data_IF_455620677775
#
_entry.id   IF_455620677775
#
_cell.length_a   1.000
_cell.length_b   1.000
_cell.length_c   1.000
_cell.angle_alpha   90.00
_cell.angle_beta   90.00
_cell.angle_gamma   90.00
#
_symmetry.space_group_name_H-M   'P 1'
#
loop_
_entity.id
_entity.type
_entity.pdbx_description
1 polymer ?
#
# COMPACT_ATOMS: atom_id res chain seq x y z
N UNK A 1 19.17 61.59 57.94
CA UNK A 1 18.50 60.54 57.42
C UNK A 1 18.28 59.88 58.44
N UNK A 2 16.31 59.33 58.66
CA UNK A 2 16.45 58.16 60.08
C UNK A 2 16.61 56.75 59.08
N UNK A 3 17.69 55.87 59.84
CA UNK A 3 17.99 54.39 59.54
C UNK A 3 16.86 53.42 59.12
N UNK A 4 15.45 54.25 60.02
CA UNK A 4 14.28 52.69 59.52
C UNK A 4 13.99 53.81 57.82
N UNK A 5 14.10 54.59 57.57
CA UNK A 5 13.86 54.73 55.88
C UNK A 5 14.90 54.19 55.38
N UNK A 6 16.32 54.13 55.62
CA UNK A 6 17.37 53.11 54.89
C UNK A 6 16.79 51.77 54.80
N UNK A 7 16.37 50.92 55.47
CA UNK A 7 16.17 49.43 56.14
C UNK A 7 14.65 49.08 55.36
N UNK A 8 13.85 49.96 54.88
CA UNK A 8 12.61 50.21 53.71
C UNK A 8 12.94 50.31 52.86
N UNK A 9 13.90 51.11 52.31
CA UNK A 9 14.38 50.97 50.71
C UNK A 9 14.87 49.50 50.33
N UNK A 10 16.05 49.47 51.09
CA UNK A 10 16.83 47.83 50.86
C UNK A 10 15.71 46.54 50.60
N UNK A 11 15.05 46.87 51.49
CA UNK A 11 13.63 45.55 51.87
C UNK A 11 13.11 45.79 50.26
N UNK A 12 12.18 46.98 49.87
CA UNK A 12 11.57 47.06 48.29
C UNK A 12 12.47 46.81 47.52
N UNK A 13 13.94 46.72 47.24
CA UNK A 13 14.90 46.71 45.97
C UNK A 13 15.43 44.59 46.09
N UNK A 14 15.35 44.59 46.97
CA UNK A 14 14.99 42.85 47.68
C UNK A 14 14.03 42.19 46.53
N UNK A 15 12.43 43.13 47.23
CA UNK A 15 11.23 42.53 46.69
C UNK A 15 11.42 42.36 45.01
N UNK A 16 11.21 43.62 44.56
CA UNK A 16 11.39 43.39 42.83
C UNK A 16 12.62 42.72 42.81
N UNK A 17 14.22 42.89 42.73
CA UNK A 17 14.21 41.82 42.52
C UNK A 17 14.27 40.40 42.17
N UNK A 18 13.94 39.92 43.40
CA UNK A 18 13.37 38.83 43.68
C UNK A 18 11.91 38.51 42.74
N UNK A 19 11.31 39.22 42.62
CA UNK A 19 9.67 39.26 41.64
C UNK A 19 10.15 39.05 40.21
N UNK A 20 10.90 40.17 39.71
CA UNK A 20 11.92 39.83 38.53
C UNK A 20 12.28 39.29 38.13
N UNK A 21 12.88 38.21 38.80
CA UNK A 21 14.11 36.97 38.53
C UNK A 21 13.00 35.65 38.86
N UNK A 22 12.01 35.35 39.48
CA UNK A 22 10.83 35.00 39.31
C UNK A 22 10.03 35.00 38.11
N UNK A 23 9.71 35.79 37.65
CA UNK A 23 8.76 36.25 37.04
C UNK A 23 9.86 35.55 35.43
N UNK A 24 11.30 36.35 35.47
CA UNK A 24 12.41 35.88 34.66
C UNK A 24 12.56 34.44 34.27
N UNK A 25 12.11 33.63 35.29
CA UNK A 25 12.24 32.16 35.20
C UNK A 25 11.15 31.55 34.76
N UNK A 26 10.24 31.93 35.27
CA UNK A 26 8.77 31.58 35.05
C UNK A 26 8.56 31.89 33.00
N UNK A 27 8.89 32.47 32.79
CA UNK A 27 8.70 33.03 31.28
C UNK A 27 9.73 32.66 30.62
N UNK A 28 11.12 31.83 31.23
CA UNK A 28 11.82 31.21 29.88
C UNK A 28 11.31 30.08 29.24
N UNK A 29 10.67 30.34 27.53
CA UNK A 29 10.15 29.07 26.82
C UNK A 29 11.23 27.69 27.12
N UNK A 30 10.74 26.66 27.31
CA UNK A 30 11.85 25.44 27.05
C UNK A 30 11.79 25.68 25.42
N UNK A 31 12.83 25.99 24.92
CA UNK A 31 13.33 25.71 23.36
C UNK A 31 13.64 24.25 23.61
N UNK A 32 12.37 23.03 22.65
CA UNK A 32 12.26 22.14 22.50
C UNK A 32 13.22 22.14 20.90
N UNK A 33 14.27 21.70 21.25
CA UNK A 33 15.08 21.46 19.79
C UNK A 33 14.81 20.06 19.52
N UNK A 34 13.65 20.18 18.32
CA UNK A 34 13.57 19.28 18.02
C UNK A 34 15.21 18.40 17.63
N UNK A 35 15.25 17.21 18.10
CA UNK A 35 16.22 16.60 17.62
C UNK A 35 16.06 15.23 16.31
N UNK A 36 16.28 16.84 15.59
CA UNK A 36 16.63 15.59 14.25
C UNK A 36 17.64 14.58 13.91
N UNK A 37 17.18 13.43 14.42
CA UNK A 37 18.25 12.20 14.41
C UNK A 37 17.97 11.87 13.02
N UNK A 38 19.12 11.77 12.32
CA UNK A 38 18.80 11.59 11.04
C UNK A 38 18.41 10.26 11.06
N UNK A 39 17.89 10.21 10.18
CA UNK A 39 17.39 8.39 10.02
C UNK A 39 18.06 7.85 9.16
N UNK A 40 18.93 6.12 9.27
CA UNK A 40 19.79 5.63 7.95
C UNK A 40 19.00 5.52 6.78
N UNK A 41 19.95 5.34 5.86
CA UNK A 41 19.07 5.70 4.54
C UNK A 41 18.51 4.00 3.78
N UNK A 42 17.99 3.48 5.02
CA UNK A 42 17.66 1.83 4.25
C UNK A 42 16.50 2.47 3.78
N UNK A 43 16.19 1.29 2.83
CA UNK A 43 15.23 1.16 1.71
C UNK A 43 14.38 0.17 1.99
N UNK A 44 12.91 -0.23 2.12
CA UNK A 44 12.39 -1.29 2.17
C UNK A 44 11.31 -1.14 0.84
N UNK A 45 11.93 -2.30 0.05
CA UNK A 45 10.86 -2.61 -1.18
C UNK A 45 9.16 -2.96 -0.56
N UNK A 46 8.35 -2.01 -1.48
CA UNK A 46 7.15 -2.17 -1.37
C UNK A 46 6.35 -3.40 -1.87
N UNK A 47 5.34 -4.26 -2.33
CA UNK A 47 4.99 -5.31 -3.01
C UNK A 47 4.74 -4.56 -4.50
N UNK A 48 4.36 -3.00 -4.54
CA UNK A 48 4.34 -2.77 -5.75
C UNK A 48 5.53 -2.12 -6.55
N UNK A 49 6.73 -2.89 -5.95
CA UNK A 49 8.01 -2.51 -6.49
C UNK A 49 8.62 -0.71 -5.95
N UNK A 50 7.87 -0.32 -5.79
CA UNK A 50 7.88 1.41 -5.05
C UNK A 50 9.02 1.18 -3.48
N UNK A 51 9.89 1.67 -3.39
CA UNK A 51 10.98 1.89 -2.49
C UNK A 51 10.22 3.03 -1.21
N UNK A 52 10.01 2.48 -0.02
CA UNK A 52 10.06 3.42 1.38
C UNK A 52 11.41 3.33 2.36
N UNK A 53 11.73 5.06 2.49
CA UNK A 53 12.59 4.87 3.71
C UNK A 53 11.66 4.92 5.33
N UNK A 54 13.54 5.23 6.13
CA UNK A 54 13.02 5.50 7.43
C UNK A 54 12.69 6.96 7.67
N UNK A 55 11.40 6.91 8.41
CA UNK A 55 10.78 8.58 8.63
C UNK A 55 10.18 8.44 10.08
N UNK A 56 10.21 10.19 10.54
CA UNK A 56 9.74 10.06 11.75
C UNK A 56 10.50 10.34 13.62
N UNK A 57 10.22 10.58 14.22
CA UNK A 57 11.31 10.66 15.58
C UNK A 57 11.69 9.07 15.74
N UNK A 58 10.96 8.18 15.91
CA UNK A 58 11.44 6.43 15.93
C UNK A 58 12.71 6.11 14.65
N UNK A 59 12.74 6.45 13.20
CA UNK A 59 13.01 6.34 12.00
C UNK A 59 11.93 5.30 11.93
N UNK A 60 11.36 4.70 12.16
CA UNK A 60 9.86 3.29 11.42
C UNK A 60 10.20 3.73 9.72
N UNK A 61 9.84 2.40 9.12
CA UNK A 61 9.76 2.74 8.12
C UNK A 61 8.26 3.70 7.30
N UNK A 62 8.24 4.10 6.92
CA UNK A 62 6.99 4.77 6.38
C UNK A 62 5.84 3.38 5.38
N UNK A 63 4.65 3.31 5.79
CA UNK A 63 3.89 2.62 5.65
C UNK A 63 3.99 2.58 3.80
N UNK A 64 3.50 1.27 3.19
CA UNK A 64 3.37 1.43 1.93
C UNK A 64 2.24 1.38 1.63
N UNK A 65 2.12 1.99 0.29
CA UNK A 65 1.07 2.33 -0.34
C UNK A 65 -0.13 1.50 -0.56
N UNK A 66 -1.29 1.01 -0.40
CA UNK A 66 -2.14 -0.09 -0.47
C UNK A 66 -1.93 0.06 -2.15
N UNK A 67 -1.41 -1.12 -2.85
CA UNK A 67 -1.33 -1.45 -4.53
C UNK A 67 -3.29 -1.36 -4.65
N UNK A 68 -3.92 -0.41 -6.07
CA UNK A 68 -4.66 -0.65 -6.52
C UNK A 68 -4.60 -1.55 -7.55
N UNK A 69 -5.60 -2.49 -7.95
CA UNK A 69 -5.31 -3.14 -9.10
C UNK A 69 -6.99 -3.23 -9.97
N UNK A 70 -6.78 -2.82 -11.02
CA UNK A 70 -7.77 -2.80 -12.08
C UNK A 70 -7.59 -3.74 -13.38
N UNK A 71 -8.91 -4.63 -13.21
CA UNK A 71 -8.66 -5.30 -14.61
C UNK A 71 -9.25 -4.36 -15.83
N UNK A 72 -8.59 -4.70 -17.06
CA UNK A 72 -9.07 -3.98 -18.22
C UNK A 72 -9.29 -5.50 -19.40
N UNK A 73 -10.74 -5.60 -19.50
CA UNK A 73 -11.13 -6.50 -20.35
C UNK A 73 -11.17 -5.87 -21.73
N UNK A 74 -10.86 -5.92 -22.71
CA UNK A 74 -11.52 -6.04 -24.41
C UNK A 74 -11.82 -6.83 -24.79
N UNK A 75 -12.63 -7.04 -25.94
CA UNK A 75 -13.14 -8.11 -27.15
C UNK A 75 -11.75 -7.50 -27.98
N UNK A 76 -11.17 -9.23 -28.41
CA UNK A 76 -9.82 -8.83 -29.36
C UNK A 76 -10.76 -8.94 -31.12
N UNK A 77 -11.78 -9.22 -30.72
CA UNK A 77 -12.65 -9.02 -32.13
C UNK A 77 -12.13 -10.10 -32.98
N UNK A 78 -11.73 -11.13 -32.35
CA UNK A 78 -11.04 -12.72 -32.94
C UNK A 78 -11.97 -14.03 -31.90
N UNK A 79 -12.08 -14.88 -32.49
CA UNK A 79 -12.34 -16.12 -32.25
C UNK A 79 -11.24 -17.31 -31.68
N UNK A 80 -11.48 -18.36 -31.36
CA UNK A 80 -10.81 -19.31 -31.19
C UNK A 80 -11.28 -20.30 -32.32
N UNK A 81 -10.51 -21.49 -32.52
CA UNK A 81 -10.71 -22.64 -33.11
C UNK A 81 -12.04 -23.29 -32.69
N UNK A 82 -12.39 -23.14 -31.21
CA UNK A 82 -13.85 -23.96 -30.90
C UNK A 82 -14.67 -23.02 -30.91
N UNK A 83 -14.51 -21.74 -31.14
CA UNK A 83 -15.59 -20.43 -31.66
C UNK A 83 -16.02 -19.60 -30.28
N UNK A 84 -14.80 -19.86 -29.71
CA UNK A 84 -14.99 -19.13 -28.20
C UNK A 84 -14.75 -17.55 -28.37
N UNK A 85 -15.21 -16.35 -28.37
CA UNK A 85 -14.71 -14.92 -28.07
C UNK A 85 -13.42 -14.89 -27.53
N UNK A 86 -12.29 -14.44 -27.94
CA UNK A 86 -11.27 -13.96 -27.72
C UNK A 86 -11.27 -12.21 -26.89
N UNK A 87 -10.70 -12.75 -25.35
CA UNK A 87 -10.62 -11.67 -24.54
C UNK A 87 -9.39 -10.71 -24.49
N UNK A 88 -8.70 -9.49 -24.64
CA UNK A 88 -7.52 -8.97 -24.51
C UNK A 88 -7.48 -8.84 -23.10
N UNK A 89 -6.90 -9.34 -21.99
CA UNK A 89 -6.89 -8.91 -20.68
C UNK A 89 -5.68 -7.83 -20.35
N UNK A 90 -5.62 -6.52 -19.77
CA UNK A 90 -4.42 -6.03 -19.45
C UNK A 90 -4.53 -6.07 -17.65
N UNK A 91 -3.71 -5.36 -17.25
CA UNK A 91 -4.13 -5.23 -15.47
C UNK A 91 -3.37 -4.01 -15.28
N UNK A 92 -3.84 -2.84 -14.77
CA UNK A 92 -3.58 -1.58 -14.46
C UNK A 92 -3.15 -1.91 -12.92
N UNK A 93 -1.90 -1.33 -12.65
CA UNK A 93 -1.56 -1.71 -10.97
C UNK A 93 -0.74 -0.04 -10.52
N UNK A 94 -1.47 0.56 -9.78
CA UNK A 94 -1.43 2.06 -9.28
C UNK A 94 -1.86 3.08 -10.63
N UNK A 95 -2.65 2.70 -11.87
CA UNK A 95 -2.47 3.20 -12.67
C UNK A 95 -1.89 3.39 -13.79
N UNK A 96 -0.40 2.35 -13.83
CA UNK A 96 0.09 1.48 -14.86
C UNK A 96 -0.41 0.55 -15.44
N UNK A 97 -0.70 0.38 -16.63
CA UNK A 97 -1.06 -0.53 -17.28
C UNK A 97 -0.09 -1.64 -17.81
N UNK A 98 -0.39 -2.75 -17.80
CA UNK A 98 0.50 -3.78 -18.44
C UNK A 98 -0.13 -4.91 -19.03
N UNK A 99 -0.01 -5.34 -20.12
CA UNK A 99 -0.44 -6.65 -20.44
C UNK A 99 -0.30 -7.95 -19.86
N UNK A 100 -1.46 -8.70 -20.13
CA UNK A 100 -1.58 -9.83 -19.09
C UNK A 100 -1.82 -10.80 -20.61
N UNK A 101 -2.52 -11.14 -20.95
CA UNK A 101 -2.45 -11.94 -22.59
C UNK A 101 -3.86 -11.80 -22.76
N UNK A 102 -4.27 -12.87 -23.93
CA UNK A 102 -5.41 -13.29 -24.31
C UNK A 102 -6.05 -14.47 -23.87
N UNK A 103 -7.43 -14.46 -24.00
CA UNK A 103 -7.77 -15.70 -22.95
C UNK A 103 -9.33 -15.93 -24.10
N UNK A 104 -9.72 -17.14 -24.00
CA UNK A 104 -10.93 -17.84 -24.34
C UNK A 104 -12.00 -16.84 -23.70
N UNK A 105 -13.06 -16.79 -23.94
CA UNK A 105 -14.68 -16.67 -23.23
C UNK A 105 -14.75 -15.22 -23.22
N UNK A 106 -15.39 -15.20 -21.84
CA UNK A 106 -16.19 -13.61 -21.01
C UNK A 106 -14.91 -13.72 -20.12
N UNK A 107 -14.22 -12.48 -19.74
CA UNK A 107 -13.73 -12.84 -18.11
C UNK A 107 -14.73 -11.57 -17.01
N UNK A 108 -14.52 -11.98 -16.40
CA UNK A 108 -14.97 -11.52 -15.22
C UNK A 108 -14.43 -11.61 -13.13
N UNK A 109 -13.85 -10.20 -12.78
CA UNK A 109 -13.92 -10.36 -11.20
C UNK A 109 -14.25 -10.99 -10.68
N UNK A 110 -13.30 -11.75 -9.51
CA UNK A 110 -13.73 -12.40 -8.56
C UNK A 110 -13.20 -11.87 -7.35
N UNK A 111 -13.39 -12.75 -6.59
CA UNK A 111 -13.77 -11.99 -4.66
C UNK A 111 -14.82 -12.13 -4.92
N UNK A 112 -15.84 -12.15 -4.82
CA UNK A 112 -17.44 -11.94 -4.45
C UNK A 112 -17.85 -13.59 -3.50
N UNK A 113 -18.75 -13.55 -2.10
CA UNK A 113 -19.02 -14.56 -1.65
C UNK A 113 -18.87 -16.16 -2.33
N UNK A 114 -19.25 -16.01 -3.80
CA UNK A 114 -19.59 -17.25 -4.60
C UNK A 114 -18.18 -17.41 -4.90
N UNK A 115 -17.61 -17.19 -5.16
CA UNK A 115 -15.97 -17.51 -5.93
C UNK A 115 -15.04 -16.26 -5.30
N UNK A 116 -14.52 -17.27 -4.04
CA UNK A 116 -13.93 -16.38 -2.65
C UNK A 116 -12.40 -16.32 -3.29
N UNK A 117 -11.57 -15.05 -3.13
CA UNK A 117 -10.16 -15.21 -3.50
C UNK A 117 -9.42 -16.18 -2.40
N UNK A 118 -8.66 -16.90 -3.04
CA UNK A 118 -7.39 -17.66 -2.08
C UNK A 118 -6.44 -16.71 -1.65
N UNK A 119 -5.60 -17.61 -0.41
CA UNK A 119 -4.84 -17.13 0.92
C UNK A 119 -3.82 -16.30 -0.10
N UNK A 120 -3.69 -15.23 0.01
CA UNK A 120 -2.16 -14.41 -0.52
C UNK A 120 -3.01 -14.21 -1.81
N UNK A 121 -4.39 -14.38 -2.08
CA UNK A 121 -4.62 -13.48 -3.85
C UNK A 121 -5.19 -12.53 -3.31
N UNK A 122 -5.02 -11.27 -3.73
CA UNK A 122 -5.03 -10.09 -4.01
C UNK A 122 -6.37 -8.83 -5.15
N UNK A 123 -6.25 -9.82 -5.90
CA UNK A 123 -7.32 -9.77 -6.78
C UNK A 123 -7.51 -10.74 -7.65
N UNK A 124 -8.40 -11.34 -8.68
CA UNK A 124 -8.69 -12.35 -9.51
C UNK A 124 -9.79 -12.12 -10.60
N UNK A 125 -9.45 -12.60 -11.41
CA UNK A 125 -9.97 -12.69 -13.10
C UNK A 125 -10.25 -14.31 -13.25
N UNK A 126 -11.39 -14.43 -13.44
CA UNK A 126 -12.11 -15.39 -14.33
C UNK A 126 -12.36 -15.28 -15.82
N UNK A 127 -11.67 -15.90 -16.28
CA UNK A 127 -12.15 -15.84 -18.15
C UNK A 127 -12.19 -17.38 -18.36
N UNK A 128 -13.76 -17.46 -19.09
CA UNK A 128 -14.12 -19.08 -18.90
C UNK A 128 -15.30 -18.89 -20.28
N UNK A 129 -15.07 -20.26 -21.01
CA UNK A 129 -15.98 -20.36 -22.58
C UNK A 129 -16.87 -21.86 -22.23
N UNK A 130 -17.88 -21.95 -22.03
CA UNK A 130 -18.85 -22.78 -21.56
C UNK A 130 -18.64 -23.46 -20.08
N UNK A 131 -17.51 -24.78 -19.79
CA UNK A 131 -17.28 -25.22 -18.81
C UNK A 131 -15.82 -24.90 -18.13
N UNK A 132 -15.19 -24.62 -19.16
CA UNK A 132 -13.38 -24.51 -19.31
C UNK A 132 -13.04 -22.67 -19.10
N UNK A 133 -12.27 -22.84 -18.73
CA UNK A 133 -11.30 -21.53 -18.56
C UNK A 133 -9.89 -21.19 -18.18
N UNK A 134 -9.62 -20.43 -17.91
CA UNK A 134 -8.44 -19.53 -16.97
C UNK A 134 -8.89 -18.57 -15.86
N UNK A 135 -8.02 -19.31 -14.79
CA UNK A 135 -8.00 -17.80 -13.47
C UNK A 135 -6.96 -17.28 -13.59
N UNK A 136 -7.14 -15.65 -13.70
CA UNK A 136 -6.05 -14.57 -13.67
C UNK A 136 -5.97 -14.47 -12.15
N UNK A 137 -4.75 -14.24 -11.37
CA UNK A 137 -4.73 -14.28 -10.20
C UNK A 137 -3.34 -13.31 -9.68
N UNK A 138 -3.92 -12.10 -8.70
CA UNK A 138 -2.58 -11.26 -8.46
C UNK A 138 -2.17 -12.10 -6.61
N UNK A 139 -1.20 -11.92 -6.92
CA UNK A 139 -0.88 -13.11 -5.42
C UNK A 139 0.39 -12.11 -4.82
N UNK A 140 0.48 -12.35 -3.47
CA UNK A 140 1.47 -11.40 -2.49
C UNK A 140 2.13 -12.63 -1.87
N UNK A 141 3.26 -12.99 -2.47
CA UNK A 141 4.66 -13.97 -2.51
C UNK A 141 5.34 -13.11 -1.50
N UNK A 142 5.56 -13.28 -0.11
CA UNK A 142 7.21 -13.12 0.65
C UNK A 142 7.34 -11.45 0.42
N UNK A 143 6.36 -10.89 0.03
CA UNK A 143 6.03 -9.32 0.12
C UNK A 143 6.23 -8.83 -1.08
N UNK A 144 5.80 -9.80 -2.83
CA UNK A 144 6.50 -9.25 -3.75
C UNK A 144 5.07 -9.66 -4.29
N UNK A 145 4.04 -8.68 -5.17
CA UNK A 145 3.24 -8.89 -6.51
C UNK A 145 3.66 -9.98 -7.11
N UNK A 146 2.88 -11.12 -7.64
CA UNK A 146 2.99 -12.31 -8.77
C UNK A 146 1.88 -12.18 -9.13
N UNK A 147 2.06 -12.12 -10.58
CA UNK A 147 0.79 -12.75 -11.41
C UNK A 147 1.05 -14.38 -11.52
N UNK A 148 -0.58 -14.37 -11.34
CA UNK A 148 -0.28 -16.04 -11.54
C UNK A 148 -1.73 -16.64 -12.42
N UNK A 149 -1.60 -17.54 -13.30
CA UNK A 149 -2.51 -17.87 -13.79
C UNK A 149 -2.38 -19.74 -13.64
N UNK A 150 -4.54 -20.29 -13.22
CA UNK A 150 -4.40 -21.59 -13.31
C UNK A 150 -5.52 -22.10 -14.44
N UNK A 151 -5.85 -23.42 -14.58
CA UNK A 151 -6.81 -23.62 -15.41
C UNK A 151 -7.82 -23.33 -14.56
N UNK A 152 -9.41 -23.06 -15.14
CA UNK A 152 -10.52 -22.64 -14.55
C UNK A 152 -11.60 -23.99 -15.11
N UNK A 153 -12.47 -24.90 -14.11
CA UNK A 153 -13.09 -25.74 -14.54
C UNK A 153 -14.44 -24.76 -13.97
N UNK A 154 -15.70 -24.49 -15.06
CA UNK A 154 -16.87 -24.27 -14.46
C UNK A 154 -17.96 -24.74 -14.68
N UNK A 155 -18.75 -25.21 -13.45
CA UNK A 155 -19.92 -26.37 -13.47
C UNK A 155 -20.89 -25.75 -14.05
N UNK A 156 -21.72 -26.74 -14.75
CA UNK A 156 -22.81 -26.06 -14.95
C UNK A 156 -24.08 -25.40 -14.57
N UNK A 157 -23.51 -25.34 -13.39
CA UNK A 157 -24.92 -24.20 -12.70
C UNK A 157 -24.19 -23.14 -12.77
N UNK A 158 -23.22 -23.09 -13.26
CA UNK A 158 -22.37 -21.42 -13.47
C UNK A 158 -21.89 -20.86 -12.32
N UNK A 159 -22.16 -21.82 -10.95
CA UNK A 159 -22.09 -21.17 -9.67
C UNK A 159 -20.82 -21.37 -9.24
N UNK A 160 -20.37 -23.35 -9.47
CA UNK A 160 -19.20 -24.25 -8.80
C UNK A 160 -17.99 -23.81 -9.70
N UNK A 161 -16.60 -23.48 -9.00
CA UNK A 161 -15.75 -23.67 -9.71
C UNK A 161 -14.83 -24.41 -8.87
N UNK A 162 -13.98 -25.14 -9.84
CA UNK A 162 -12.68 -25.70 -9.55
C UNK A 162 -11.07 -24.93 -10.13
N UNK A 163 -10.51 -25.10 -9.26
CA UNK A 163 -9.29 -23.90 -9.30
C UNK A 163 -8.09 -25.36 -9.67
N UNK A 164 -7.49 -24.92 -10.70
CA UNK A 164 -6.31 -26.01 -11.19
C UNK A 164 -5.12 -25.11 -10.16
N UNK A 165 -3.78 -25.57 -10.66
CA UNK A 165 -2.66 -25.51 -9.99
C UNK A 165 -2.05 -24.09 -10.84
N UNK A 166 -1.92 -23.31 -9.73
CA UNK A 166 -1.53 -21.84 -10.17
C UNK A 166 -0.09 -21.99 -10.16
N UNK A 167 0.32 -21.43 -11.72
CA UNK A 167 1.28 -21.29 -12.34
C UNK A 167 2.10 -19.60 -11.99
N UNK A 168 3.63 -19.28 -11.97
CA UNK A 168 3.51 -18.06 -11.59
C UNK A 168 3.82 -17.74 -13.80
N UNK A 169 3.28 -16.14 -14.18
CA UNK A 169 3.27 -15.44 -15.42
C UNK A 169 4.15 -14.85 -15.27
N UNK A 170 4.80 -13.64 -14.26
CA UNK A 170 5.90 -12.72 -13.70
C UNK A 170 5.53 -12.53 -12.59
N UNK A 171 6.43 -11.72 -12.03
CA UNK A 171 6.55 -10.75 -11.09
C UNK A 171 5.90 -9.36 -11.38
N UNK A 172 5.48 -8.67 -10.44
CA UNK A 172 5.11 -7.49 -10.86
C UNK A 172 5.41 -6.14 -9.92
N UNK A 173 5.93 -4.97 -10.86
CA UNK A 173 6.50 -4.28 -10.36
C UNK A 173 8.38 -4.82 -10.34
N UNK A 174 8.46 -5.60 -10.72
CA UNK A 174 9.89 -5.70 -11.28
C UNK A 174 10.85 -4.98 -12.72
N UNK A 175 9.58 -4.33 -13.66
CA UNK A 175 10.04 -3.67 -14.42
C UNK A 175 9.71 -1.92 -14.36
N UNK A 176 10.63 -1.63 -12.88
CA UNK A 176 11.11 -0.75 -12.88
C UNK A 176 12.93 -0.76 -13.28
N UNK A 177 13.44 -0.37 -14.29
CA UNK A 177 14.78 -0.33 -14.19
C UNK A 177 15.65 0.57 -13.42
#
# INVERSE_FOLDING_TARGET
MSTKSQWAFFSVVICVGVISAWFFFVRTPTIVVPHTSACTEEAKICPDGSTVGRAGPACEFTPCEVPVYNWIVSDSGSKSRAGASLATVSLSLNGKESSVGTYEGSCAEIGVPEWPLLEGEKAGLACWFETAGTEIGVFEEQGRLVLKKAPLSVGKDGSSIARGAFEVVRILGSDVP
#
